data_IF_946288746378
#
_entry.id   IF_946288746378
#
_cell.length_a   1.000
_cell.length_b   1.000
_cell.length_c   1.000
_cell.angle_alpha   90.00
_cell.angle_beta   90.00
_cell.angle_gamma   90.00
#
_symmetry.space_group_name_H-M   'P 1'
#
loop_
_entity.id
_entity.type
_entity.pdbx_description
1 polymer ?
#
# COMPACT_ATOMS: atom_id res chain seq x y z
N UNK A 1 -6.72 21.57 12.06
CA UNK A 1 -7.64 20.54 12.83
C UNK A 1 -8.51 20.33 10.86
N UNK A 2 -8.51 19.16 10.49
CA UNK A 2 -9.26 18.67 9.36
C UNK A 2 -10.46 17.64 10.23
N UNK A 3 -12.20 18.30 9.41
CA UNK A 3 -12.39 17.18 9.60
C UNK A 3 -12.78 15.50 8.64
N UNK A 4 -12.91 14.40 8.84
CA UNK A 4 -12.88 13.58 7.89
C UNK A 4 -13.58 13.78 6.75
N UNK A 5 -15.01 14.32 7.06
CA UNK A 5 -15.44 14.93 5.78
C UNK A 5 -15.07 15.91 4.74
N UNK A 6 -13.69 16.61 5.13
CA UNK A 6 -13.18 17.43 4.11
C UNK A 6 -12.02 16.60 3.54
N UNK A 7 -11.79 15.63 3.97
CA UNK A 7 -10.85 14.66 3.36
C UNK A 7 -11.53 14.13 2.20
N UNK A 8 -11.38 14.79 0.76
CA UNK A 8 -11.86 14.02 -0.54
C UNK A 8 -11.68 12.46 -1.20
N UNK A 9 -11.94 12.10 -1.75
CA UNK A 9 -11.67 10.84 -1.95
C UNK A 9 -10.46 11.27 -3.26
N UNK A 10 -9.06 10.24 -3.15
CA UNK A 10 -8.35 10.30 -4.00
C UNK A 10 -8.92 10.68 -6.01
N UNK A 11 -8.62 11.39 -6.39
CA UNK A 11 -9.22 11.44 -7.89
C UNK A 11 -8.06 10.90 -8.50
N UNK A 12 -8.45 10.60 -10.18
CA UNK A 12 -7.59 10.12 -11.18
C UNK A 12 -5.95 10.72 -11.12
N UNK A 13 -6.31 12.22 -11.38
CA UNK A 13 -4.83 13.00 -11.54
C UNK A 13 -4.12 12.55 -10.71
N UNK A 14 -4.47 13.04 -9.02
CA UNK A 14 -3.41 12.32 -8.10
C UNK A 14 -3.39 11.23 -7.51
N UNK A 15 -3.96 10.10 -7.90
CA UNK A 15 -3.54 8.91 -8.04
C UNK A 15 -2.71 8.50 -9.07
N UNK A 16 -2.46 9.05 -10.08
CA UNK A 16 -1.18 8.77 -11.00
C UNK A 16 -0.55 9.19 -10.35
N UNK A 17 0.13 10.88 -10.18
CA UNK A 17 0.92 11.52 -9.28
C UNK A 17 1.56 10.72 -8.00
N UNK A 18 0.39 10.39 -6.80
CA UNK A 18 1.00 9.39 -5.72
C UNK A 18 1.40 8.22 -6.44
N UNK A 19 0.99 7.61 -7.30
CA UNK A 19 1.98 6.00 -7.84
C UNK A 19 3.34 6.71 -8.56
N UNK A 20 3.56 7.44 -9.60
CA UNK A 20 4.83 7.56 -9.82
C UNK A 20 5.86 8.24 -8.69
N UNK A 21 4.97 9.00 -7.57
CA UNK A 21 5.85 9.50 -6.44
C UNK A 21 6.75 8.41 -5.60
N UNK A 22 5.55 7.53 -5.44
CA UNK A 22 5.28 6.42 -4.58
C UNK A 22 6.55 5.41 -5.03
N UNK A 23 6.36 4.90 -6.24
CA UNK A 23 7.54 4.28 -7.13
C UNK A 23 8.75 4.19 -7.12
N UNK A 24 8.69 6.02 -7.28
CA UNK A 24 9.56 6.53 -7.27
C UNK A 24 10.99 6.51 -6.07
N UNK A 25 9.93 6.88 -4.59
CA UNK A 25 10.72 6.84 -3.51
C UNK A 25 10.96 5.27 -3.14
N UNK A 26 10.55 4.21 -3.61
CA UNK A 26 10.69 2.92 -3.64
C UNK A 26 12.16 2.75 -4.31
N UNK A 27 12.25 3.25 -5.90
CA UNK A 27 13.46 3.10 -5.92
C UNK A 27 14.59 3.76 -5.53
N UNK A 28 14.27 5.19 -4.79
CA UNK A 28 15.84 5.43 -4.68
C UNK A 28 16.02 4.82 -2.93
N UNK A 29 15.41 4.20 -2.18
CA UNK A 29 15.44 3.71 -1.41
C UNK A 29 15.95 2.32 -1.15
N UNK A 30 15.57 1.72 -2.46
CA UNK A 30 16.24 0.40 -2.94
C UNK A 30 17.41 0.25 -3.04
N UNK A 31 17.51 1.46 -4.37
CA UNK A 31 18.62 1.78 -4.95
C UNK A 31 19.99 2.30 -4.19
N UNK A 32 19.48 2.41 -2.67
CA UNK A 32 20.57 2.72 -1.72
C UNK A 32 21.29 1.77 -0.65
N UNK A 33 20.42 0.74 -0.73
CA UNK A 33 20.50 -0.72 0.49
C UNK A 33 21.72 -0.83 -0.02
N UNK A 34 22.88 -1.70 1.13
CA UNK A 34 23.75 -2.23 1.14
C UNK A 34 23.24 -3.88 0.80
N UNK A 35 24.50 -4.96 0.07
CA UNK A 35 24.14 -5.90 -0.11
C UNK A 35 23.24 -6.73 1.41
N UNK A 36 23.74 -6.56 2.47
CA UNK A 36 23.47 -7.20 3.72
C UNK A 36 21.86 -6.67 4.27
N UNK A 37 21.46 -5.27 3.90
CA UNK A 37 19.96 -4.85 3.85
C UNK A 37 19.13 -5.67 3.29
N UNK A 38 19.50 -6.07 2.02
CA UNK A 38 18.74 -6.70 1.04
C UNK A 38 18.30 -7.90 1.70
N UNK A 39 18.96 -8.72 2.92
CA UNK A 39 18.59 -9.74 3.25
C UNK A 39 18.05 -10.03 4.50
N UNK A 40 18.03 -8.46 5.02
CA UNK A 40 17.09 -7.78 6.26
C UNK A 40 15.58 -8.80 5.95
N UNK A 41 14.95 -8.91 7.42
CA UNK A 41 13.54 -10.15 7.64
C UNK A 41 12.65 -8.47 7.93
N UNK A 42 11.69 -8.65 7.21
CA UNK A 42 10.47 -7.69 7.07
C UNK A 42 9.27 -7.91 7.85
N UNK A 43 8.36 -7.08 8.33
CA UNK A 43 7.01 -7.12 9.12
C UNK A 43 5.93 -8.09 8.44
N UNK A 44 6.63 -8.45 6.99
CA UNK A 44 5.84 -9.53 6.27
C UNK A 44 6.51 -10.65 6.63
N UNK A 45 6.18 -11.75 7.71
CA UNK A 45 6.95 -13.15 8.27
C UNK A 45 7.82 -13.33 7.15
N UNK A 46 7.23 -13.82 5.68
CA UNK A 46 7.29 -14.52 4.59
C UNK A 46 8.37 -13.95 4.22
N UNK A 47 8.81 -12.84 3.97
CA UNK A 47 9.56 -11.80 3.42
C UNK A 47 10.80 -11.52 3.84
N UNK A 48 12.15 -11.64 2.82
CA UNK A 48 13.39 -10.68 3.18
C UNK A 48 12.80 -9.25 2.80
N UNK A 49 13.77 -7.75 2.60
CA UNK A 49 13.64 -7.01 1.90
C UNK A 49 13.76 -7.28 0.41
N UNK A 50 14.32 -8.51 -0.36
CA UNK A 50 14.66 -8.33 -1.43
C UNK A 50 13.20 -9.30 -2.09
N UNK A 51 12.78 -10.41 -1.42
CA UNK A 51 11.25 -10.80 -1.55
C UNK A 51 10.19 -9.82 -1.78
N UNK A 52 9.87 -8.61 -1.02
CA UNK A 52 9.33 -8.17 -1.21
C UNK A 52 9.43 -6.68 -1.84
N UNK A 53 10.94 -6.80 -2.36
CA UNK A 53 11.14 -5.79 -3.85
C UNK A 53 10.71 -6.62 -4.78
N UNK A 54 10.84 -7.67 -4.73
CA UNK A 54 10.43 -8.57 -6.06
C UNK A 54 8.88 -8.91 -6.26
N UNK A 55 8.02 -8.66 -4.69
CA UNK A 55 6.27 -8.39 -5.31
C UNK A 55 6.25 -7.49 -5.33
N UNK A 56 6.71 -6.08 -5.62
CA UNK A 56 6.74 -4.75 -5.46
C UNK A 56 6.92 -4.59 -7.12
N UNK A 57 7.87 -5.40 -7.37
CA UNK A 57 8.48 -5.03 -8.83
C UNK A 57 7.30 -6.25 -9.83
N UNK A 58 6.76 -6.83 -9.26
CA UNK A 58 5.38 -7.91 -10.08
C UNK A 58 4.56 -7.02 -9.99
N UNK A 59 3.90 -6.43 -9.19
CA UNK A 59 2.77 -5.84 -8.81
C UNK A 59 3.13 -4.38 -10.05
N UNK A 60 4.00 -3.69 -10.12
CA UNK A 60 4.07 -2.98 -10.69
C UNK A 60 3.96 -3.05 -12.46
N UNK A 61 4.93 -4.15 -12.70
CA UNK A 61 4.73 -4.84 -14.04
C UNK A 61 3.03 -5.06 -14.61
N UNK A 62 2.94 -6.13 -13.32
CA UNK A 62 1.78 -6.42 -13.56
C UNK A 62 0.21 -5.99 -14.18
N UNK A 63 0.31 -4.32 -13.72
CA UNK A 63 -0.45 -3.40 -13.58
C UNK A 63 -0.09 -2.30 -14.68
N UNK A 64 0.73 -2.78 -16.23
CA UNK A 64 1.27 -2.41 -17.21
C UNK A 64 0.17 -2.28 -18.29
N UNK A 65 -0.24 -3.34 -18.21
CA UNK A 65 -1.62 -3.82 -19.19
C UNK A 65 -2.15 -5.05 -19.04
N UNK A 66 -3.89 -4.94 -19.85
CA UNK A 66 -4.88 -5.64 -19.13
C UNK A 66 -4.00 -7.43 -19.87
N UNK A 67 -3.65 -7.71 -20.84
CA UNK A 67 -3.08 -9.10 -20.70
C UNK A 67 -1.79 -9.91 -19.54
N UNK A 68 -1.06 -8.59 -19.01
CA UNK A 68 0.05 -9.05 -18.02
C UNK A 68 -0.93 -9.49 -16.70
N UNK A 69 -1.57 -7.95 -16.70
CA UNK A 69 -2.91 -8.49 -15.16
C UNK A 69 -3.48 -9.93 -15.35
N UNK A 70 -4.33 -10.19 -16.55
CA UNK A 70 -4.90 -11.29 -16.34
C UNK A 70 -4.20 -12.87 -16.38
N UNK A 71 -2.43 -12.29 -17.08
CA UNK A 71 -1.75 -13.44 -17.02
C UNK A 71 -1.49 -14.08 -15.31
N UNK A 72 -1.01 -12.74 -14.64
CA UNK A 72 -0.32 -12.30 -13.25
C UNK A 72 -1.73 -13.17 -12.35
N UNK A 73 -3.35 -12.98 -11.77
CA UNK A 73 -3.79 -13.52 -11.52
C UNK A 73 -4.23 -14.47 -12.05
N UNK A 74 -3.69 -15.28 -13.10
CA UNK A 74 -4.46 -16.54 -13.90
C UNK A 74 -3.14 -17.85 -13.12
N UNK A 75 -2.36 -17.32 -13.03
CA UNK A 75 -0.70 -17.89 -12.54
C UNK A 75 -1.24 -17.83 -10.79
N UNK A 76 -1.20 -16.64 -10.13
CA UNK A 76 -1.29 -16.82 -8.37
C UNK A 76 -2.95 -16.99 -8.26
N UNK A 77 -4.10 -17.16 -9.31
CA UNK A 77 -4.95 -18.42 -8.65
C UNK A 77 -4.48 -19.45 -8.63
N UNK A 78 -3.75 -20.02 -9.42
CA UNK A 78 -3.34 -21.77 -9.45
C UNK A 78 -2.38 -22.07 -8.41
N UNK A 79 -1.44 -20.57 -8.19
CA UNK A 79 -0.77 -21.07 -6.66
C UNK A 79 -1.46 -21.13 -5.05
N UNK A 80 -2.41 -20.08 -5.35
CA UNK A 80 -3.19 -20.53 -4.27
C UNK A 80 -4.09 -21.65 -3.80
N UNK A 81 -4.16 -22.04 -5.22
CA UNK A 81 -4.96 -23.54 -4.69
C UNK A 81 -6.57 -23.29 -3.90
N UNK A 82 -6.74 -24.10 -2.71
CA UNK A 82 -7.75 -23.62 -1.91
C UNK A 82 -7.84 -22.19 -0.90
N UNK A 83 -6.48 -21.77 -1.09
CA UNK A 83 -6.30 -20.43 -0.28
C UNK A 83 -6.74 -19.18 -1.10
N UNK A 84 -6.31 -18.29 -0.31
CA UNK A 84 -7.06 -16.87 -1.04
C UNK A 84 -6.10 -16.39 -2.11
N UNK A 85 -6.60 -16.04 -3.18
CA UNK A 85 -6.31 -15.63 -4.17
C UNK A 85 -5.05 -14.50 -4.54
N UNK A 86 -5.01 -13.40 -3.81
CA UNK A 86 -3.99 -12.35 -3.34
C UNK A 86 -2.76 -13.18 -2.83
N UNK A 87 -2.78 -14.20 -2.02
CA UNK A 87 -1.92 -14.69 -1.70
C UNK A 87 -1.01 -15.61 -2.84
N UNK A 88 -1.30 -16.14 -3.23
CA UNK A 88 -0.97 -16.78 -4.91
C UNK A 88 -0.39 -15.71 -5.81
N UNK A 89 -1.27 -14.90 -6.25
CA UNK A 89 -0.80 -13.51 -6.90
C UNK A 89 0.52 -13.01 -5.79
N UNK A 90 0.52 -12.81 -5.02
CA UNK A 90 1.78 -12.23 -4.13
C UNK A 90 3.18 -12.78 -4.35
N UNK A 91 2.53 -14.45 -4.17
CA UNK A 91 3.57 -15.66 -4.24
C UNK A 91 4.08 -15.84 -6.08
N UNK A 92 3.27 -15.53 -6.44
CA UNK A 92 4.01 -15.64 -7.89
C UNK A 92 4.53 -14.37 -8.84
N UNK A 93 4.29 -13.41 -8.24
CA UNK A 93 4.95 -12.09 -8.26
C UNK A 93 6.61 -12.40 -7.38
N UNK A 94 6.52 -12.64 -6.42
CA UNK A 94 7.93 -13.20 -5.58
C UNK A 94 8.62 -14.05 -6.88
N UNK A 95 8.05 -15.47 -6.60
CA UNK A 95 8.62 -16.05 -7.49
C UNK A 95 9.31 -15.91 -8.83
N UNK A 96 8.19 -14.96 -9.71
CA UNK A 96 8.97 -14.78 -10.99
C UNK A 96 9.95 -13.12 -10.94
N UNK A 97 10.18 -12.79 -9.98
CA UNK A 97 11.32 -11.90 -9.72
C UNK A 97 12.71 -12.52 -8.87
N UNK A 98 12.45 -13.80 -8.62
CA UNK A 98 13.59 -14.63 -7.55
C UNK A 98 15.41 -14.29 -8.28
N UNK A 99 14.79 -14.83 -9.40
CA UNK A 99 16.23 -14.84 -10.61
C UNK A 99 17.17 -13.60 -10.43
N UNK A 100 16.49 -12.13 -10.66
CA UNK A 100 16.52 -10.91 -10.86
C UNK A 100 18.08 -10.76 -9.83
N UNK A 101 19.06 -9.73 -10.25
CA UNK A 101 19.72 -9.41 -9.33
C UNK A 101 19.14 -8.19 -8.86
N UNK A 102 19.35 -7.85 -7.31
CA UNK A 102 19.02 -6.34 -6.58
C UNK A 102 19.08 -5.13 -7.96
N UNK A 103 19.94 -4.87 -8.45
CA UNK A 103 20.10 -3.74 -9.74
C UNK A 103 18.64 -4.16 -11.18
N UNK A 104 18.60 -5.35 -11.36
CA UNK A 104 17.75 -5.54 -12.43
C UNK A 104 16.24 -5.44 -11.63
N UNK A 105 16.14 -5.61 -10.49
CA UNK A 105 15.00 -5.44 -9.68
C UNK A 105 14.44 -3.89 -9.96
N UNK A 106 15.50 -2.90 -9.23
CA UNK A 106 15.27 -1.36 -8.99
C UNK A 106 14.99 -0.80 -10.27
N UNK A 107 16.03 -1.17 -11.14
CA UNK A 107 16.34 -0.39 -13.11
C UNK A 107 14.90 -1.20 -13.43
N UNK A 108 14.32 -2.36 -13.43
CA UNK A 108 12.81 -2.50 -14.05
C UNK A 108 11.62 -1.99 -12.97
N UNK A 109 11.78 -1.88 -12.09
CA UNK A 109 10.32 -0.83 -11.29
C UNK A 109 10.67 0.63 -11.91
N UNK A 110 11.75 0.93 -12.04
CA UNK A 110 11.99 2.29 -12.13
C UNK A 110 11.55 2.27 -14.21
N UNK A 111 11.84 1.80 -14.44
CA UNK A 111 11.27 1.49 -16.44
C UNK A 111 9.80 1.54 -16.38
N UNK A 112 9.15 0.36 -15.24
CA UNK A 112 8.15 0.28 -15.80
C UNK A 112 6.99 1.35 -14.68
N UNK A 113 7.51 1.79 -13.88
CA UNK A 113 6.51 2.88 -13.37
C UNK A 113 5.73 3.82 -13.58
N UNK A 114 5.84 4.58 -14.87
CA UNK A 114 5.04 5.56 -15.52
C UNK A 114 4.08 5.15 -16.36
N UNK A 115 4.25 3.25 -16.76
CA UNK A 115 3.32 3.18 -17.37
C UNK A 115 2.38 2.40 -16.95
N UNK A 116 2.55 1.89 -15.69
CA UNK A 116 1.99 1.21 -14.66
C UNK A 116 0.92 2.74 -14.09
N UNK A 117 1.28 3.72 -13.75
CA UNK A 117 0.20 4.83 -13.41
C UNK A 117 -0.25 4.99 -14.23
N UNK A 118 0.34 5.51 -15.73
CA UNK A 118 -0.60 5.54 -16.47
C UNK A 118 -2.08 4.63 -16.54
N UNK A 119 -1.80 3.18 -16.79
CA UNK A 119 -2.23 2.29 -17.13
C UNK A 119 -3.61 2.37 -16.32
N UNK A 120 -3.65 2.34 -14.87
CA UNK A 120 -4.23 1.84 -13.92
C UNK A 120 -4.89 3.44 -13.53
N UNK A 121 -5.04 4.47 -13.82
CA UNK A 121 -5.72 5.52 -14.00
C UNK A 121 -6.31 5.34 -15.08
N UNK A 122 -6.10 5.24 -16.42
CA UNK A 122 -6.47 5.70 -17.62
C UNK A 122 -8.01 4.94 -18.22
N UNK A 123 -8.17 3.44 -17.37
CA UNK A 123 -9.39 2.58 -17.90
C UNK A 123 -10.68 2.48 -17.26
N UNK A 124 -11.44 3.43 -17.75
CA UNK A 124 -12.74 3.58 -17.25
C UNK A 124 -13.92 3.04 -17.13
N UNK A 125 -13.72 1.83 -18.19
CA UNK A 125 -14.62 0.73 -17.70
C UNK A 125 -14.46 -0.90 -16.70
N UNK A 126 -13.04 -0.70 -17.12
CA UNK A 126 -12.20 -1.69 -15.82
C UNK A 126 -12.47 -1.28 -14.54
N UNK A 127 -12.56 0.37 -14.48
CA UNK A 127 -12.54 0.57 -12.83
C UNK A 127 -13.42 0.72 -12.52
N UNK A 128 -14.54 0.23 -12.60
CA UNK A 128 -16.28 -0.12 -12.32
C UNK A 128 -16.89 -1.55 -12.37
N UNK A 129 -15.53 -2.41 -12.71
CA UNK A 129 -15.66 -3.82 -12.25
C UNK A 129 -15.68 -4.01 -10.67
N UNK A 130 -16.63 -5.16 -10.01
CA UNK A 130 -16.55 -5.32 -8.85
C UNK A 130 -15.41 -6.53 -9.00
N UNK A 131 -14.20 -6.29 -7.36
CA UNK A 131 -13.32 -6.90 -7.31
C UNK A 131 -13.59 -7.78 -5.73
N UNK A 132 -13.67 -8.86 -5.34
CA UNK A 132 -13.91 -9.52 -4.56
C UNK A 132 -12.79 -10.02 -2.88
N UNK A 133 -12.42 -9.36 -2.29
CA UNK A 133 -11.32 -9.37 -1.94
C UNK A 133 -11.87 -9.98 -0.45
N UNK A 134 -10.84 -11.14 0.28
CA UNK A 134 -11.15 -11.66 1.76
C UNK A 134 -10.09 -11.04 2.48
N UNK A 135 -11.16 -10.22 3.47
CA UNK A 135 -9.95 -9.35 4.51
C UNK A 135 -9.64 -10.33 5.63
N UNK A 136 -8.40 -10.05 6.18
CA UNK A 136 -7.90 -10.46 7.42
C UNK A 136 -9.13 -11.51 8.01
N UNK A 137 -10.29 -10.85 8.80
CA UNK A 137 -11.30 -11.19 9.87
C UNK A 137 -12.28 -12.60 9.15
N UNK A 138 -11.67 -12.83 7.97
CA UNK A 138 -12.72 -13.86 6.97
C UNK A 138 -13.66 -13.27 6.39
N UNK A 139 -13.90 -12.01 6.64
CA UNK A 139 -15.34 -11.79 5.81
C UNK A 139 -14.39 -11.01 4.35
N UNK A 140 -15.43 -11.15 3.55
CA UNK A 140 -15.46 -10.77 1.77
C UNK A 140 -15.92 -9.19 1.79
N UNK A 141 -15.26 -8.21 1.49
CA UNK A 141 -15.57 -7.07 0.75
C UNK A 141 -15.96 -6.70 -0.71
N UNK A 142 -16.30 -6.42 -1.28
CA UNK A 142 -16.79 -6.05 -2.47
C UNK A 142 -15.99 -4.70 -2.98
N UNK A 143 -15.05 -4.83 -3.52
CA UNK A 143 -14.31 -3.08 -3.85
C UNK A 143 -14.47 -3.00 -5.42
N UNK A 144 -14.19 -1.63 -6.09
CA UNK A 144 -14.34 -1.88 -7.19
C UNK A 144 -12.85 -1.88 -7.94
N UNK A 145 -12.70 -2.38 -9.07
CA UNK A 145 -11.24 -2.16 -9.52
C UNK A 145 -10.40 -0.29 -9.65
N UNK A 146 -11.52 0.59 -9.65
CA UNK A 146 -11.44 1.86 -9.48
C UNK A 146 -10.12 1.86 -7.98
N UNK A 147 -11.06 1.40 -7.28
CA UNK A 147 -10.19 1.21 -5.60
C UNK A 147 -9.33 0.82 -5.49
N UNK A 148 -9.00 -0.77 -6.08
CA UNK A 148 -7.67 -1.05 -6.46
C UNK A 148 -6.78 -0.52 -6.77
N UNK A 149 -6.95 0.09 -8.10
CA UNK A 149 -6.30 1.01 -9.26
C UNK A 149 -5.57 2.24 -8.49
N UNK A 150 -6.23 2.90 -7.69
CA UNK A 150 -6.15 4.57 -7.10
C UNK A 150 -5.61 4.40 -5.64
N UNK A 151 -6.13 3.57 -4.97
CA UNK A 151 -5.71 3.94 -3.87
C UNK A 151 -5.15 2.19 -3.31
N UNK A 152 -5.22 0.89 -3.11
CA UNK A 152 -4.61 -0.11 -2.63
C UNK A 152 -3.26 -0.33 -3.21
N UNK A 153 -3.25 -0.36 -4.44
CA UNK A 153 -2.19 -0.27 -5.25
C UNK A 153 -0.91 0.55 -4.79
N UNK A 154 -1.34 1.89 -4.58
CA UNK A 154 -0.71 2.75 -3.76
C UNK A 154 -0.48 2.80 -2.23
N UNK A 155 -1.28 2.73 -1.80
CA UNK A 155 -0.81 2.13 -0.25
C UNK A 155 -0.23 0.93 0.11
N UNK A 156 0.07 -0.07 -0.92
CA UNK A 156 0.76 -1.17 -0.76
C UNK A 156 2.15 -0.76 -0.83
N UNK A 157 1.93 -0.42 -2.20
CA UNK A 157 3.96 -0.11 -2.14
C UNK A 157 4.42 1.11 -1.35
N UNK A 158 3.72 1.64 -0.92
CA UNK A 158 3.96 2.83 0.27
C UNK A 158 4.12 1.98 1.69
N UNK A 159 3.38 1.26 2.10
CA UNK A 159 3.52 0.52 3.51
C UNK A 159 4.51 -0.73 2.73
N UNK A 160 5.25 -1.28 1.40
CA UNK A 160 6.21 -1.78 1.93
C UNK A 160 7.30 -0.80 1.94
N UNK A 161 7.73 0.32 1.55
CA UNK A 161 8.61 1.29 1.62
C UNK A 161 8.63 1.65 2.99
N UNK A 162 7.60 1.60 4.07
CA UNK A 162 7.60 1.32 5.33
C UNK A 162 8.24 0.21 5.67
N UNK A 163 7.78 -0.87 5.38
CA UNK A 163 8.48 -2.15 5.76
C UNK A 163 9.78 -2.18 5.83
N UNK A 164 10.43 -2.25 4.70
CA UNK A 164 11.78 -2.15 3.59
C UNK A 164 12.39 -1.05 5.05
N UNK A 165 12.21 0.21 5.65
CA UNK A 165 12.66 1.29 6.16
C UNK A 165 13.12 0.85 7.30
N UNK A 166 11.72 0.52 7.79
CA UNK A 166 11.77 -0.46 9.54
C UNK A 166 12.87 -1.68 9.37
N UNK A 167 12.82 -2.36 8.46
CA UNK A 167 14.14 -3.75 8.21
C UNK A 167 15.20 -3.17 8.53
N UNK A 168 15.70 -2.15 7.91
CA UNK A 168 16.90 -1.41 7.43
C UNK A 168 17.33 -0.73 8.14
N UNK A 169 16.57 -0.14 9.26
CA UNK A 169 16.71 1.39 9.99
C UNK A 169 17.01 2.21 9.27
N UNK A 170 16.87 2.42 8.19
CA UNK A 170 16.62 3.74 7.23
C UNK A 170 15.32 5.15 7.29
N UNK A 171 15.86 5.72 7.61
CA UNK A 171 14.61 7.00 7.74
C UNK A 171 14.61 7.55 6.62
N UNK A 172 12.84 7.50 6.58
CA UNK A 172 12.33 7.91 5.83
C UNK A 172 12.35 9.13 5.20
N UNK A 173 12.35 10.25 4.23
CA UNK A 173 11.75 11.40 3.47
C UNK A 173 10.59 11.82 3.39
N UNK A 174 9.84 12.28 4.44
CA UNK A 174 8.19 12.12 4.18
C UNK A 174 8.21 13.19 4.29
N UNK A 175 7.39 13.48 3.40
CA UNK A 175 6.47 14.56 2.95
C UNK A 175 4.92 14.92 3.12
N UNK A 176 4.20 15.94 3.84
CA UNK A 176 2.99 16.42 4.05
C UNK A 176 1.72 15.84 2.57
N UNK A 177 2.67 16.39 1.24
CA UNK A 177 1.87 16.59 0.31
C UNK A 177 1.57 15.32 -0.05
N UNK A 178 2.71 13.97 0.17
CA UNK A 178 2.81 12.98 -0.76
C UNK A 178 2.59 11.99 0.33
N UNK A 179 3.49 11.86 1.33
CA UNK A 179 2.68 10.51 2.49
C UNK A 179 1.32 10.91 3.13
N UNK A 180 1.67 12.14 3.59
CA UNK A 180 0.69 13.14 4.25
C UNK A 180 -0.96 12.78 3.65
N UNK A 181 -0.73 12.76 2.19
CA UNK A 181 -2.15 12.66 1.45
C UNK A 181 -2.46 11.46 1.65
N UNK A 182 -1.58 10.30 1.79
CA UNK A 182 -1.52 8.66 1.78
C UNK A 182 -2.28 8.48 3.17
N UNK A 183 -2.06 8.87 4.16
CA UNK A 183 -1.99 9.06 5.60
C UNK A 183 -3.04 9.42 5.57
N UNK A 184 -3.54 11.03 5.17
CA UNK A 184 -5.62 11.38 5.41
C UNK A 184 -6.51 10.79 4.74
N UNK A 185 -5.96 9.45 3.62
CA UNK A 185 -6.85 8.62 3.23
C UNK A 185 -7.62 7.33 3.95
N UNK A 186 -6.63 7.17 4.36
CA UNK A 186 -6.05 5.95 5.21
C UNK A 186 -7.27 6.67 6.90
N UNK A 187 -6.86 7.79 7.11
CA UNK A 187 -7.66 8.10 8.50
C UNK A 187 -9.12 8.20 7.95
N UNK A 188 -9.28 9.03 6.83
CA UNK A 188 -10.59 9.31 6.08
C UNK A 188 -11.47 8.00 5.95
N UNK A 189 -10.91 6.44 5.56
CA UNK A 189 -11.28 5.53 5.44
C UNK A 189 -11.70 5.10 6.93
N UNK A 190 -10.35 4.72 7.87
CA UNK A 190 -10.70 4.14 9.09
C UNK A 190 -11.54 4.48 9.73
N UNK A 191 -12.14 6.08 9.75
CA UNK A 191 -13.59 6.62 10.24
C UNK A 191 -14.36 6.35 9.75
N UNK A 192 -14.71 6.24 8.29
CA UNK A 192 -16.14 5.62 7.92
C UNK A 192 -16.30 4.15 8.45
N UNK A 193 -15.08 2.87 8.32
CA UNK A 193 -14.77 1.97 8.79
C UNK A 193 -15.45 1.86 10.50
N UNK A 194 -15.26 2.26 11.25
CA UNK A 194 -15.90 1.66 12.66
C UNK A 194 -16.50 2.74 12.83
N UNK A 195 -17.45 4.26 12.45
CA UNK A 195 -18.15 4.89 12.24
C UNK A 195 -18.65 5.74 13.79
N UNK A 196 -17.61 6.17 14.88
CA UNK A 196 -17.33 6.46 15.93
C UNK A 196 -16.81 8.13 15.91
N UNK A 197 -16.99 9.01 17.06
CA UNK A 197 -16.39 10.31 16.92
C UNK A 197 -14.97 10.04 17.66
N UNK A 198 -14.11 11.09 17.11
CA UNK A 198 -13.26 10.67 17.58
C UNK A 198 -12.21 12.07 17.33
N UNK A 199 -11.31 12.88 18.05
CA UNK A 199 -10.08 13.24 17.88
C UNK A 199 -8.45 12.84 17.78
N UNK A 200 -7.94 13.29 16.77
CA UNK A 200 -6.68 12.03 16.25
C UNK A 200 -5.03 13.20 16.20
N UNK A 201 -4.62 13.44 16.85
CA UNK A 201 -3.21 13.57 16.28
C UNK A 201 -2.26 13.12 15.88
N UNK A 202 -1.90 12.87 14.73
CA UNK A 202 -1.27 11.87 14.20
C UNK A 202 0.41 13.19 14.30
N UNK A 203 1.46 12.91 14.92
CA UNK A 203 2.67 13.53 14.89
C UNK A 203 3.50 13.20 13.27
N UNK A 204 4.42 13.72 13.11
CA UNK A 204 5.71 13.24 12.01
C UNK A 204 5.17 14.29 10.65
N UNK A 205 6.01 13.98 9.95
CA UNK A 205 5.84 14.94 8.90
C UNK A 205 4.66 14.32 8.06
N UNK A 206 4.16 13.17 8.06
CA UNK A 206 3.02 12.52 7.70
C UNK A 206 1.98 12.67 8.23
N UNK A 207 1.97 13.85 9.50
CA UNK A 207 1.01 13.81 10.15
C UNK A 207 0.17 14.99 9.94
N UNK A 208 -0.51 14.89 10.77
CA UNK A 208 -1.65 16.20 11.30
C UNK A 208 -2.99 15.42 11.80
N UNK A 209 -3.93 16.65 12.41
CA UNK A 209 -5.01 16.74 13.40
C UNK A 209 -6.24 16.80 12.61
N UNK A 210 -7.30 15.29 13.14
CA UNK A 210 -8.41 14.56 12.61
C UNK A 210 -9.09 14.56 13.45
N UNK A 211 -10.72 15.07 12.91
CA UNK A 211 -11.75 14.74 13.76
C UNK A 211 -12.88 14.30 12.97
N UNK A 212 -13.65 13.75 13.74
CA UNK A 212 -14.70 13.16 13.42
C UNK A 212 -16.36 13.32 14.53
N UNK A 213 -16.77 13.83 14.27
CA UNK A 213 -18.44 13.92 15.30
C UNK A 213 -17.83 14.66 16.28
N UNK A 214 -18.39 14.71 17.63
CA UNK A 214 -17.88 15.62 18.82
C UNK A 214 -18.22 14.88 19.83
N UNK A 215 -16.87 15.15 20.61
CA UNK A 215 -17.12 14.12 21.68
C UNK A 215 -16.29 13.17 21.44
N UNK A 216 -15.58 12.27 22.12
CA UNK A 216 -15.06 11.04 21.76
C UNK A 216 -14.04 10.58 22.15
N UNK A 217 -13.17 9.68 21.44
CA UNK A 217 -11.47 9.49 22.34
C UNK A 217 -10.70 10.41 21.61
N UNK A 218 -9.94 10.82 22.46
CA UNK A 218 -8.71 11.43 22.02
C UNK A 218 -7.67 10.41 21.55
N UNK A 219 -6.65 10.75 20.26
CA UNK A 219 -5.60 9.87 20.01
C UNK A 219 -4.81 10.54 19.97
N UNK A 220 -3.08 10.19 20.50
CA UNK A 220 -2.20 10.65 19.82
C UNK A 220 -0.90 9.51 19.74
N UNK A 221 -0.22 9.64 18.26
CA UNK A 221 0.40 8.69 17.78
C UNK A 221 1.49 9.18 16.77
N UNK A 222 2.33 8.31 16.38
CA UNK A 222 3.03 8.87 15.44
C UNK A 222 2.33 8.17 13.87
N UNK A 223 2.64 9.28 12.85
CA UNK A 223 1.45 8.58 11.70
C UNK A 223 1.98 7.05 11.09
N UNK A 224 2.94 7.12 10.65
CA UNK A 224 3.55 5.67 10.35
C UNK A 224 3.35 4.75 11.71
N UNK A 225 3.34 4.62 12.45
CA UNK A 225 3.23 3.83 13.40
C UNK A 225 1.44 3.64 13.76
N UNK A 226 0.47 4.60 13.31
CA UNK A 226 -0.98 4.55 13.01
C UNK A 226 -1.44 3.78 11.59
N UNK A 227 -0.75 3.99 10.96
CA UNK A 227 -0.90 3.30 9.24
C UNK A 227 -0.55 2.00 10.08
N UNK A 228 1.05 1.68 10.04
CA UNK A 228 1.36 0.02 10.26
C UNK A 228 0.63 -0.74 11.79
N UNK A 229 -0.54 -0.10 12.21
CA UNK A 229 -1.30 -0.60 13.42
C UNK A 229 -2.24 -0.92 12.70
N UNK A 230 -2.55 0.01 11.62
CA UNK A 230 -3.81 -0.69 10.85
C UNK A 230 -3.88 -1.49 9.61
N UNK A 231 -2.81 -1.24 9.34
CA UNK A 231 -2.14 -2.68 8.44
C UNK A 231 -1.92 -3.95 9.18
N UNK A 232 -2.24 -3.96 10.15
CA UNK A 232 -2.04 -5.29 10.77
C UNK A 232 -0.46 -5.74 11.76
N UNK A 233 0.68 -4.94 10.79
CA UNK A 233 2.22 -4.99 11.11
C UNK A 233 2.28 -4.36 13.10
N UNK A 234 1.63 -4.09 13.71
CA UNK A 234 1.49 -3.89 15.50
C UNK A 234 0.08 -3.91 15.70
N UNK A 235 0.02 -4.30 16.97
CA UNK A 235 -1.24 -4.69 17.67
C UNK A 235 -2.14 -3.52 17.83
N UNK A 236 -3.67 -3.32 17.56
CA UNK A 236 -4.32 -2.57 17.67
C UNK A 236 -5.14 -2.55 18.41
N UNK A 237 -5.76 -1.41 19.89
CA UNK A 237 -6.73 -1.55 20.97
C UNK A 237 -7.52 -0.33 20.31
N UNK A 238 -8.61 -0.78 20.98
CA UNK A 238 -9.83 0.41 20.95
C UNK A 238 -10.00 0.83 19.32
N UNK A 239 -10.19 1.78 19.25
CA UNK A 239 -10.61 2.37 17.66
C UNK A 239 -9.14 1.57 16.96
N UNK A 240 -8.37 1.54 17.33
CA UNK A 240 -6.82 0.95 16.32
C UNK A 240 -7.03 -0.52 15.77
N UNK A 241 -8.23 -0.82 17.08
CA UNK A 241 -8.18 -2.60 16.17
C UNK A 241 -9.28 -2.98 15.16
N UNK A 242 -9.78 -1.72 14.54
CA UNK A 242 -10.31 -1.33 12.82
C UNK A 242 -9.22 -1.19 12.02
N UNK A 243 -9.01 -2.60 11.02
CA UNK A 243 -8.02 -2.62 10.19
C UNK A 243 -8.73 -1.25 9.21
N UNK A 244 -7.46 -1.32 8.15
CA UNK A 244 -7.56 -0.41 6.73
C UNK A 244 -6.83 -1.43 5.66
N UNK A 245 -7.28 -1.60 4.45
CA UNK A 245 -6.11 -2.24 3.52
C UNK A 245 -5.80 -1.36 2.98
N UNK A 246 -4.31 -2.21 2.94
CA UNK A 246 -3.18 -1.57 1.77
C UNK A 246 -2.67 -2.42 1.29
#
# INVERSE_FOLDING_TARGET
MITTAEIGPITRPEARELAEDETAAMVALLGDLSPEEWARRTDCPAWDVRAMAGHVLGMVEGFTGLRRMVAMFRAGGKLAGDGPTIDGVTAYQVMMNEHLTTGELVARMAAAAPRQARWRTERTLLRRMPSKEEMPDGTVETWTMGYVFEVILTRDTWMHRVDVAQATGRTLDLTPAHDGRIVADVVAEWARRHGRPFTLELTGPAGGTYTEGSGGVELTCDAIEFCRTLAGRAPGSGLLAQQVPF
#
